data_IF_298477105467
#
_entry.id   IF_298477105467
#
_cell.length_a   1.000
_cell.length_b   1.000
_cell.length_c   1.000
_cell.angle_alpha   90.00
_cell.angle_beta   90.00
_cell.angle_gamma   90.00
#
_symmetry.space_group_name_H-M   'P 1'
#
loop_
_entity.id
_entity.type
_entity.pdbx_description
1 polymer ?
#
# COMPACT_ATOMS: atom_id res chain seq x y z
N UNK A 1 18.04 11.21 10.29
CA UNK A 1 17.24 10.11 9.70
C UNK A 1 17.23 10.65 8.19
N UNK A 2 17.57 9.92 7.03
CA UNK A 2 16.95 10.50 5.96
C UNK A 2 16.70 9.22 4.81
N UNK A 3 15.78 9.33 3.62
CA UNK A 3 15.79 8.59 2.83
C UNK A 3 15.42 9.00 1.46
N UNK A 4 16.36 8.37 0.51
CA UNK A 4 16.73 8.64 -0.68
C UNK A 4 15.53 7.31 -1.43
N UNK A 5 15.08 7.94 -2.30
CA UNK A 5 13.97 7.30 -3.22
C UNK A 5 14.26 7.41 -4.65
N UNK A 6 14.17 6.16 -5.68
CA UNK A 6 14.49 6.51 -7.05
C UNK A 6 13.40 5.59 -7.20
N UNK A 7 12.67 5.66 -8.79
CA UNK A 7 12.56 4.70 -9.48
C UNK A 7 12.28 4.82 -10.84
N UNK A 8 11.83 3.42 -11.78
CA UNK A 8 11.94 3.32 -13.49
C UNK A 8 10.86 2.74 -13.76
N UNK A 9 10.03 3.98 -14.68
CA UNK A 9 8.99 2.69 -15.01
C UNK A 9 9.57 2.91 -16.75
N UNK A 10 8.83 1.91 -17.49
CA UNK A 10 9.15 1.44 -18.97
C UNK A 10 7.49 1.28 -19.14
N UNK A 11 7.31 2.00 -20.21
CA UNK A 11 5.79 1.42 -20.94
C UNK A 11 5.91 1.02 -22.17
N UNK A 12 4.87 0.76 -22.70
CA UNK A 12 4.91 0.06 -24.37
C UNK A 12 5.96 -1.06 -24.45
N UNK A 13 5.75 -1.96 -23.76
CA UNK A 13 6.82 -3.18 -23.59
C UNK A 13 6.39 -4.23 -24.47
N UNK A 14 5.02 -4.58 -24.62
CA UNK A 14 4.52 -5.56 -25.69
C UNK A 14 3.53 -4.77 -26.68
N UNK A 15 2.74 -5.45 -27.53
CA UNK A 15 1.42 -4.66 -28.25
C UNK A 15 0.61 -4.73 -27.95
N UNK A 16 -0.28 -4.81 -26.16
CA UNK A 16 -1.26 -4.54 -25.75
C UNK A 16 -0.84 -3.29 -24.90
N UNK A 17 0.85 -2.57 -24.74
CA UNK A 17 0.83 -1.70 -23.65
C UNK A 17 1.23 -1.45 -21.82
N UNK A 18 1.81 -3.35 -22.48
CA UNK A 18 2.50 -3.54 -21.05
C UNK A 18 3.63 -2.41 -20.39
N UNK A 19 3.26 -2.53 -18.97
CA UNK A 19 4.07 -1.62 -18.48
C UNK A 19 5.16 -2.23 -17.24
N UNK A 20 6.23 -1.93 -16.85
CA UNK A 20 7.41 -2.34 -16.14
C UNK A 20 7.66 -0.79 -15.12
N UNK A 21 7.11 -1.49 -13.47
CA UNK A 21 7.46 0.03 -12.38
C UNK A 21 8.31 -0.85 -11.74
N UNK A 22 9.65 0.01 -11.02
CA UNK A 22 10.50 -0.71 -10.10
C UNK A 22 10.80 0.56 -9.63
N UNK A 23 10.74 0.85 -8.29
CA UNK A 23 10.98 1.72 -7.24
C UNK A 23 11.71 1.34 -5.88
N UNK A 24 12.46 1.90 -5.71
CA UNK A 24 13.43 1.48 -4.52
C UNK A 24 13.31 2.86 -3.51
N UNK A 25 13.84 2.56 -2.10
CA UNK A 25 13.80 3.66 -1.11
C UNK A 25 15.35 3.14 0.09
N UNK A 26 16.47 3.86 -0.06
CA UNK A 26 17.14 3.79 0.90
C UNK A 26 17.29 4.31 1.79
N UNK A 27 17.90 4.38 2.95
CA UNK A 27 17.69 5.01 4.25
C UNK A 27 16.97 4.34 5.73
N UNK A 28 16.31 5.36 6.32
CA UNK A 28 15.52 4.02 7.82
C UNK A 28 14.59 3.18 7.28
N UNK A 29 14.01 3.90 6.27
CA UNK A 29 12.66 2.94 6.65
C UNK A 29 12.97 2.27 4.56
N UNK A 30 14.10 1.33 4.15
CA UNK A 30 14.12 0.55 3.06
C UNK A 30 13.04 -0.34 2.45
N UNK A 31 12.24 -0.01 1.22
CA UNK A 31 11.89 -0.65 0.18
C UNK A 31 12.31 -0.85 -1.19
N UNK A 32 11.78 -1.42 -2.03
CA UNK A 32 12.15 -2.06 -3.26
C UNK A 32 10.24 -2.69 -3.59
N UNK A 33 10.10 -2.04 -4.74
CA UNK A 33 8.84 -2.75 -5.06
C UNK A 33 9.27 -2.47 -6.96
N UNK A 34 8.56 -3.83 -7.12
CA UNK A 34 8.26 -4.40 -8.58
C UNK A 34 7.22 -4.36 -9.29
N UNK A 35 6.75 -3.94 -9.98
CA UNK A 35 5.27 -4.13 -10.46
C UNK A 35 5.27 -4.47 -12.24
N UNK A 36 4.52 -5.39 -12.52
CA UNK A 36 4.55 -5.57 -13.94
C UNK A 36 2.96 -5.14 -14.25
N UNK A 37 2.61 -4.30 -15.08
CA UNK A 37 0.94 -3.95 -15.25
C UNK A 37 0.86 -4.50 -16.84
N UNK A 38 -0.31 -5.42 -17.37
CA UNK A 38 -0.35 -5.82 -18.36
C UNK A 38 -1.99 -5.72 -18.72
N UNK A 39 -2.13 -4.75 -19.68
CA UNK A 39 -3.30 -4.92 -20.48
C UNK A 39 -3.86 -5.66 -21.06
N UNK A 40 -5.24 -6.08 -21.05
CA UNK A 40 -5.78 -7.75 -21.22
C UNK A 40 -6.58 -7.74 -22.79
N UNK A 41 -6.71 -6.21 -23.04
CA UNK A 41 -7.52 -5.74 -24.30
C UNK A 41 -6.89 -4.47 -25.02
N UNK A 42 -7.12 -4.27 -26.06
CA UNK A 42 -6.88 -3.06 -27.06
C UNK A 42 -7.13 -1.53 -26.19
N UNK A 43 -8.26 -1.76 -25.78
CA UNK A 43 -9.46 -0.51 -25.43
C UNK A 43 -8.66 0.03 -24.08
N UNK A 44 -7.79 -0.93 -23.31
CA UNK A 44 -7.53 -0.91 -22.00
C UNK A 44 -8.05 -1.26 -20.89
N UNK A 45 -9.40 -1.18 -21.42
CA UNK A 45 -10.50 -1.84 -20.10
C UNK A 45 -10.31 -2.40 -19.00
N UNK A 46 -9.44 -3.89 -19.22
CA UNK A 46 -9.23 -4.81 -18.73
C UNK A 46 -7.74 -5.00 -18.11
N UNK A 47 -6.82 -5.32 -17.08
CA UNK A 47 -5.70 -5.81 -17.18
C UNK A 47 -5.54 -6.22 -16.01
N UNK A 48 -4.20 -7.06 -16.07
CA UNK A 48 -3.71 -7.68 -14.63
C UNK A 48 -2.66 -7.20 -14.28
N UNK A 49 -2.08 -7.22 -12.87
CA UNK A 49 -1.02 -6.73 -12.16
C UNK A 49 0.04 -8.00 -11.37
N UNK A 50 0.91 -7.98 -12.03
CA UNK A 50 2.06 -9.09 -10.84
C UNK A 50 3.26 -8.06 -10.48
N UNK A 51 3.08 -8.10 -9.11
CA UNK A 51 4.17 -7.26 -8.16
C UNK A 51 5.25 -8.52 -7.09
N UNK A 52 5.91 -7.85 -6.60
CA UNK A 52 6.71 -8.09 -5.74
C UNK A 52 7.17 -7.08 -4.92
N UNK A 53 7.02 -7.30 -3.31
CA UNK A 53 7.06 -5.93 -2.71
C UNK A 53 8.68 -6.39 -1.57
N UNK A 54 9.84 -5.99 -0.84
CA UNK A 54 10.70 -5.80 0.38
C UNK A 54 9.96 -4.69 1.12
N UNK A 55 9.53 -4.49 1.98
CA UNK A 55 9.56 -3.08 2.42
C UNK A 55 10.19 -3.47 4.52
N UNK A 56 10.93 -2.58 5.18
CA UNK A 56 10.92 -3.03 6.30
C UNK A 56 10.55 -1.18 7.10
N UNK A 57 9.79 -1.58 8.35
CA UNK A 57 9.09 -0.62 9.17
C UNK A 57 10.09 -0.43 10.44
N UNK A 58 10.06 0.55 10.94
CA UNK A 58 10.56 0.80 12.37
C UNK A 58 9.53 1.51 12.92
N UNK A 59 8.63 0.55 14.23
CA UNK A 59 7.89 1.15 14.87
C UNK A 59 8.44 1.39 16.29
N UNK A 60 7.91 2.97 16.93
CA UNK A 60 8.51 3.02 18.51
C UNK A 60 6.93 2.85 19.13
N UNK A 61 7.20 1.92 20.28
CA UNK A 61 5.98 2.08 21.26
C UNK A 61 6.58 2.87 22.40
N UNK A 62 5.61 3.54 22.89
CA UNK A 62 5.49 4.64 24.16
C UNK A 62 4.18 3.93 24.57
N UNK A 63 4.90 4.23 25.98
CA UNK A 63 4.05 3.76 27.12
C UNK A 63 4.25 5.48 28.15
N UNK A 64 2.53 6.03 28.38
CA UNK A 64 2.89 6.94 29.66
C UNK A 64 3.83 8.52 28.62
N UNK A 65 4.17 8.21 27.56
CA UNK A 65 5.06 9.29 26.48
C UNK A 65 6.31 8.99 26.67
N UNK A 66 6.90 7.83 27.22
CA UNK A 66 8.65 7.30 27.11
C UNK A 66 8.18 6.43 25.80
N UNK A 67 9.50 6.24 25.44
CA UNK A 67 9.72 5.35 24.19
C UNK A 67 10.15 4.18 24.93
N UNK A 68 9.36 2.76 25.21
CA UNK A 68 9.50 1.77 25.69
C UNK A 68 10.31 0.37 25.06
N UNK A 69 9.96 0.46 23.85
CA UNK A 69 10.52 -0.60 22.83
C UNK A 69 10.41 -0.07 21.50
N UNK A 70 11.42 -0.59 20.51
CA UNK A 70 11.67 -0.12 18.92
C UNK A 70 11.48 -1.52 18.19
N UNK A 71 10.63 -1.84 17.91
CA UNK A 71 10.55 -3.43 16.63
C UNK A 71 10.44 -2.88 15.37
N UNK A 72 11.30 -3.49 14.82
CA UNK A 72 11.27 -3.67 13.00
C UNK A 72 10.24 -5.04 12.49
N UNK A 73 10.01 -4.35 11.59
CA UNK A 73 8.66 -5.21 10.71
C UNK A 73 9.33 -5.13 9.33
N UNK A 74 9.69 -6.66 9.02
CA UNK A 74 10.33 -6.61 7.44
C UNK A 74 9.23 -7.29 6.61
N UNK A 75 8.93 -7.10 5.82
CA UNK A 75 7.93 -7.43 4.67
C UNK A 75 8.18 -7.78 3.40
N UNK A 76 7.92 -9.36 3.06
CA UNK A 76 7.70 -9.56 1.90
C UNK A 76 6.58 -10.32 1.27
N UNK A 77 6.74 -9.73 0.32
CA UNK A 77 5.43 -9.76 -0.68
C UNK A 77 5.09 -10.28 -2.01
N UNK A 78 4.25 -11.03 -2.60
CA UNK A 78 3.95 -11.22 -4.14
C UNK A 78 2.92 -10.99 -4.26
N UNK A 79 2.42 -9.71 -5.08
CA UNK A 79 0.77 -9.52 -5.48
C UNK A 79 0.12 -9.76 -6.67
N UNK A 80 -0.66 -10.08 -6.44
CA UNK A 80 -1.45 -11.12 -8.19
C UNK A 80 -3.11 -9.97 -8.12
N UNK A 81 -3.57 -9.17 -9.36
CA UNK A 81 -4.20 -8.60 -9.20
C UNK A 81 -4.91 -8.85 -10.56
N UNK A 82 -6.43 -8.72 -10.88
CA UNK A 82 -7.00 -8.67 -11.73
C UNK A 82 -8.04 -7.06 -11.95
N UNK A 83 -7.60 -5.89 -12.85
CA UNK A 83 -8.75 -5.09 -12.65
C UNK A 83 -9.39 -4.67 -13.94
N UNK A 84 -9.94 -3.91 -14.05
CA UNK A 84 -11.18 -2.90 -14.78
C UNK A 84 -11.11 -1.66 -14.86
N UNK A 85 -10.60 -0.74 -15.95
CA UNK A 85 -10.91 1.03 -16.22
C UNK A 85 -12.83 1.11 -15.91
N UNK A 86 -13.36 2.21 -14.74
CA UNK A 86 -14.35 2.46 -14.70
C UNK A 86 -14.52 4.10 -15.32
N UNK A 87 -14.62 4.04 -16.58
CA UNK A 87 -14.30 5.20 -17.79
C UNK A 87 -13.04 5.52 -17.61
N UNK A 88 -12.92 6.99 -17.91
CA UNK A 88 -11.61 7.64 -17.48
C UNK A 88 -11.17 8.28 -16.41
N UNK A 89 -11.41 8.06 -15.31
CA UNK A 89 -10.89 8.37 -14.07
C UNK A 89 -11.46 7.17 -12.94
N UNK A 90 -11.88 5.98 -13.19
CA UNK A 90 -12.01 5.22 -12.48
C UNK A 90 -11.53 4.40 -12.70
N UNK A 91 -11.19 3.00 -11.13
CA UNK A 91 -10.44 1.77 -11.48
C UNK A 91 -11.34 0.63 -10.54
N UNK A 92 -11.26 -0.37 -10.50
CA UNK A 92 -11.83 -1.32 -9.52
C UNK A 92 -10.92 -2.21 -9.72
N UNK A 93 -10.17 -3.11 -8.44
CA UNK A 93 -9.44 -4.00 -8.58
C UNK A 93 -9.60 -5.17 -7.53
N UNK A 94 -9.53 -6.11 -7.88
CA UNK A 94 -9.83 -7.54 -7.58
C UNK A 94 -8.10 -8.41 -7.11
N UNK A 95 -7.97 -8.53 -5.81
CA UNK A 95 -5.98 -8.76 -5.75
C UNK A 95 -5.70 -9.47 -4.49
N UNK A 96 -4.97 -10.53 -5.12
CA UNK A 96 -4.60 -11.73 -3.60
C UNK A 96 -3.02 -11.39 -3.64
N UNK A 97 -2.85 -11.37 -2.29
CA UNK A 97 -1.31 -10.87 -1.50
C UNK A 97 -1.05 -12.21 -1.05
N UNK A 98 0.18 -12.75 -0.95
CA UNK A 98 0.89 -14.16 -0.53
C UNK A 98 2.49 -13.14 0.05
N UNK A 99 3.09 -13.28 1.12
CA UNK A 99 3.74 -13.30 1.58
C UNK A 99 4.18 -13.34 3.50
N UNK A 100 5.23 -12.77 3.43
CA UNK A 100 5.60 -12.78 5.31
C UNK A 100 6.13 -11.66 5.65
N UNK A 101 5.56 -11.16 7.12
CA UNK A 101 6.40 -10.45 7.81
C UNK A 101 7.25 -11.18 8.76
N UNK A 102 8.42 -10.25 9.29
CA UNK A 102 9.04 -11.00 10.26
C UNK A 102 9.21 -9.59 11.00
N UNK A 103 8.94 -9.67 12.38
CA UNK A 103 9.10 -8.93 13.83
C UNK A 103 10.04 -9.65 14.34
N UNK A 104 11.01 -8.25 14.49
CA UNK A 104 12.37 -8.36 15.38
C UNK A 104 12.39 -7.06 16.57
N UNK A 105 12.20 -7.65 17.73
CA UNK A 105 12.31 -6.59 19.18
C UNK A 105 13.95 -5.89 18.72
N UNK A 106 14.33 -4.53 18.09
CA UNK A 106 15.47 -3.86 18.61
C UNK A 106 16.13 -3.82 19.49
N UNK A 107 14.90 -3.30 20.47
CA UNK A 107 15.76 -2.49 21.95
C UNK A 107 13.97 -2.48 23.28
N UNK A 108 14.23 -2.68 24.15
CA UNK A 108 13.00 -2.63 25.30
C UNK A 108 12.48 -4.04 25.88
N UNK A 109 11.42 -3.59 26.21
CA UNK A 109 10.48 -4.76 26.90
C UNK A 109 9.85 -5.56 25.55
N UNK A 110 9.59 -6.81 25.32
CA UNK A 110 9.22 -7.32 24.16
C UNK A 110 8.10 -7.15 24.45
N UNK A 111 7.25 -6.32 23.86
CA UNK A 111 5.78 -5.87 23.25
C UNK A 111 5.02 -6.51 22.36
N UNK A 112 5.95 -7.58 21.54
CA UNK A 112 5.48 -8.40 20.50
C UNK A 112 6.14 -9.45 20.47
N UNK A 113 5.39 -10.81 20.11
CA UNK A 113 6.06 -12.44 20.04
C UNK A 113 7.07 -11.76 18.49
N UNK A 114 8.27 -11.90 18.89
CA UNK A 114 8.74 -11.62 17.57
C UNK A 114 9.20 -13.27 16.70
N UNK A 115 9.29 -13.12 15.39
CA UNK A 115 9.08 -13.95 14.77
C UNK A 115 8.74 -13.79 13.46
N UNK A 116 8.22 -15.02 12.65
CA UNK A 116 7.90 -15.20 11.27
C UNK A 116 6.34 -15.20 11.05
N UNK A 117 5.69 -14.25 10.92
CA UNK A 117 3.92 -14.58 10.68
C UNK A 117 3.89 -14.44 9.03
N UNK A 118 3.32 -15.11 8.44
CA UNK A 118 2.57 -15.43 7.16
C UNK A 118 1.24 -14.72 6.47
N UNK A 119 1.35 -13.89 5.83
CA UNK A 119 0.39 -12.86 5.22
C UNK A 119 -0.78 -13.69 4.11
N UNK A 120 -1.76 -13.84 3.95
CA UNK A 120 -2.21 -14.31 3.04
C UNK A 120 -4.10 -13.37 2.93
N UNK A 121 -3.93 -12.61 1.90
CA UNK A 121 -5.21 -11.69 1.98
C UNK A 121 -5.68 -11.87 0.84
N UNK A 122 -7.43 -11.40 0.17
CA UNK A 122 -7.64 -11.17 -0.74
C UNK A 122 -8.20 -9.64 -0.73
N UNK A 123 -8.26 -8.73 -1.72
CA UNK A 123 -8.45 -7.33 -1.80
C UNK A 123 -9.25 -7.10 -2.62
N UNK A 124 -10.13 -5.94 -2.64
CA UNK A 124 -11.27 -4.94 -3.49
C UNK A 124 -10.57 -3.68 -3.12
N UNK A 125 -10.59 -3.51 -4.26
CA UNK A 125 -9.92 -1.23 -4.44
C UNK A 125 -11.20 -0.94 -5.44
N UNK A 126 -11.42 -0.09 -4.88
CA UNK A 126 -12.10 0.86 -5.79
C UNK A 126 -11.25 2.63 -5.65
N UNK A 127 -10.79 2.71 -7.13
CA UNK A 127 -10.19 4.30 -7.01
C UNK A 127 -11.45 5.20 -8.18
N UNK A 128 -10.77 5.99 -8.03
CA UNK A 128 -11.19 7.62 -8.45
C UNK A 128 -10.55 8.44 -8.68
N UNK A 129 -9.79 9.02 -9.91
CA UNK A 129 -8.75 9.87 -9.84
C UNK A 129 -8.76 10.79 -11.11
N UNK A 130 -9.00 12.16 -10.64
CA UNK A 130 -9.47 12.97 -11.11
C UNK A 130 -8.55 14.26 -11.25
N UNK A 131 -7.34 13.74 -10.54
CA UNK A 131 -6.22 14.67 -10.40
C UNK A 131 -5.36 15.14 -11.77
N UNK A 132 -5.40 16.57 -11.86
CA UNK A 132 -4.94 17.44 -13.37
C UNK A 132 -3.48 16.99 -13.56
N UNK A 133 -2.87 16.35 -11.97
CA UNK A 133 -1.10 15.75 -12.15
C UNK A 133 -0.63 15.00 -10.91
N UNK A 134 0.12 14.22 -11.39
CA UNK A 134 0.51 13.07 -10.11
C UNK A 134 1.14 13.60 -9.26
N UNK A 135 2.13 14.37 -9.45
CA UNK A 135 3.05 15.24 -8.54
C UNK A 135 2.79 16.71 -8.24
N UNK A 136 2.07 17.70 -8.69
CA UNK A 136 2.21 18.55 -8.13
C UNK A 136 0.35 19.41 -8.78
N UNK A 137 -0.93 18.25 -8.36
CA UNK A 137 -2.59 18.75 -8.77
C UNK A 137 -2.42 19.75 -8.68
N UNK A 138 -2.91 20.57 -9.14
CA UNK A 138 -3.77 22.18 -9.72
C UNK A 138 -5.22 22.06 -9.03
N UNK A 139 -6.08 20.93 -9.82
CA UNK A 139 -7.36 20.63 -9.49
C UNK A 139 -7.58 19.40 -9.79
N UNK A 140 -8.72 18.61 -9.07
CA UNK A 140 -9.38 17.73 -9.44
C UNK A 140 -9.20 16.89 -7.80
N UNK A 141 -9.86 15.57 -7.54
CA UNK A 141 -9.77 14.73 -6.74
C UNK A 141 -9.31 13.56 -6.70
N UNK A 142 -8.72 12.75 -5.64
CA UNK A 142 -8.40 11.14 -5.90
C UNK A 142 -9.49 10.84 -4.81
N UNK A 143 -10.14 9.64 -5.25
CA UNK A 143 -10.99 9.06 -3.89
C UNK A 143 -10.50 7.24 -3.97
N UNK A 144 -10.22 6.91 -3.02
CA UNK A 144 -9.77 5.34 -3.03
C UNK A 144 -10.09 4.60 -1.88
N UNK A 145 -11.13 3.74 -1.67
CA UNK A 145 -11.34 2.76 -1.21
C UNK A 145 -10.81 1.05 -1.33
N UNK A 146 -10.44 0.57 -0.03
CA UNK A 146 -9.86 -0.99 -0.22
C UNK A 146 -10.30 -1.37 1.10
N UNK A 147 -10.52 -2.83 0.60
CA UNK A 147 -11.45 -4.01 1.25
C UNK A 147 -10.26 -4.76 1.49
N UNK A 148 -9.64 -5.08 2.61
CA UNK A 148 -8.74 -6.49 3.01
C UNK A 148 -9.32 -7.45 3.65
N UNK A 149 -9.41 -8.75 3.48
CA UNK A 149 -9.88 -10.25 3.79
C UNK A 149 -8.68 -10.82 4.31
N UNK A 150 -8.42 -10.97 5.30
CA UNK A 150 -7.46 -11.51 5.59
C UNK A 150 -8.07 -13.16 6.67
N UNK A 151 -7.18 -14.59 5.97
CA UNK A 151 -7.96 -15.74 6.21
C UNK A 151 -6.77 -16.72 6.33
N UNK A 152 -6.92 -17.93 7.34
CA UNK A 152 -5.70 -18.70 7.02
C UNK A 152 -6.08 -19.74 6.00
N UNK A 153 -7.03 -19.76 5.50
CA UNK A 153 -7.56 -20.58 3.87
C UNK A 153 -6.89 -19.80 2.87
N UNK A 154 -6.34 -18.79 3.01
CA UNK A 154 -5.93 -17.75 2.11
C UNK A 154 -4.06 -17.51 2.64
N UNK A 155 -4.23 -18.82 3.50
CA UNK A 155 -2.55 -18.88 3.94
C UNK A 155 -1.37 -17.86 4.89
N UNK A 156 -2.34 -17.01 5.73
CA UNK A 156 -2.16 -16.60 6.58
C UNK A 156 -2.50 -16.99 8.31
N UNK A 157 -1.46 -16.37 9.09
CA UNK A 157 -1.57 -17.40 10.53
C UNK A 157 -2.73 -16.16 11.19
N UNK A 158 -3.33 -15.12 10.53
CA UNK A 158 -4.09 -14.03 11.19
C UNK A 158 -5.55 -13.59 10.51
N UNK A 159 -6.30 -14.08 11.09
CA UNK A 159 -7.76 -13.47 10.47
C UNK A 159 -8.27 -12.31 10.94
N UNK A 160 -8.38 -11.57 9.88
CA UNK A 160 -9.06 -10.14 10.22
C UNK A 160 -9.98 -9.34 8.57
N UNK A 161 -10.85 -8.75 8.96
CA UNK A 161 -11.23 -7.93 8.27
C UNK A 161 -11.17 -6.41 8.23
N UNK A 162 -10.36 -5.53 7.40
CA UNK A 162 -9.93 -4.16 7.37
C UNK A 162 -10.70 -3.36 6.19
N UNK A 163 -11.13 -1.80 6.44
CA UNK A 163 -11.57 -1.45 5.52
C UNK A 163 -10.54 0.14 5.13
N UNK A 164 -9.84 0.68 4.01
CA UNK A 164 -8.97 1.68 4.61
C UNK A 164 -9.89 2.91 3.51
N UNK A 165 -9.63 3.39 4.07
CA UNK A 165 -10.37 4.59 2.77
C UNK A 165 -9.28 5.99 2.70
N UNK A 166 -9.06 6.69 1.26
CA UNK A 166 -8.35 7.86 1.13
C UNK A 166 -9.23 8.96 0.35
N UNK A 167 -9.25 10.09 0.97
CA UNK A 167 -9.58 11.25 -0.40
C UNK A 167 -8.49 12.61 -0.09
N UNK A 168 -8.33 13.15 -1.06
CA UNK A 168 -7.33 13.97 -1.41
C UNK A 168 -7.99 14.83 -2.74
N UNK A 169 -8.40 16.24 -2.21
CA UNK A 169 -8.67 17.19 -2.89
C UNK A 169 -8.29 18.73 -3.50
N UNK A 170 -7.62 18.74 -4.66
CA UNK A 170 -7.05 20.23 -4.39
C UNK A 170 -7.41 20.98 -5.28
N UNK A 171 -7.54 22.62 -5.41
CA UNK A 171 -7.77 23.41 -6.01
C UNK A 171 -6.80 24.45 -6.16
N UNK A 172 -6.87 25.30 -7.31
CA UNK A 172 -6.29 26.62 -7.03
C UNK A 172 -6.87 27.62 -7.30
N UNK A 173 -7.09 28.46 -6.17
CA UNK A 173 -7.71 29.88 -6.40
C UNK A 173 -6.44 30.97 -6.36
N UNK A 174 -7.03 31.92 -7.35
CA UNK A 174 -5.83 33.03 -7.42
C UNK A 174 -4.22 32.10 -7.44
N UNK A 175 -2.99 32.62 -6.62
CA UNK A 175 -1.60 32.10 -6.48
C UNK A 175 -1.71 30.96 -5.37
N UNK A 176 -3.11 30.94 -4.91
CA UNK A 176 -2.81 29.50 -3.81
C UNK A 176 -3.51 28.43 -4.46
N UNK A 177 -2.32 27.47 -4.30
CA UNK A 177 -3.24 26.00 -4.44
C UNK A 177 -3.44 25.54 -2.56
N UNK A 178 -4.80 25.13 -2.72
CA UNK A 178 -5.04 24.39 -1.40
C UNK A 178 -5.15 22.84 -1.56
N UNK A 179 -4.37 22.24 -0.82
CA UNK A 179 -4.58 20.36 -0.86
C UNK A 179 -5.16 19.89 0.53
N UNK A 180 -6.24 19.10 0.51
CA UNK A 180 -6.85 18.60 1.20
C UNK A 180 -7.02 17.13 1.55
N UNK A 181 -6.12 16.35 2.38
CA UNK A 181 -6.17 14.64 2.62
C UNK A 181 -6.95 14.54 4.17
N UNK A 182 -7.80 13.69 3.25
CA UNK A 182 -8.17 12.24 4.25
C UNK A 182 -7.66 11.31 4.34
N UNK A 183 -7.70 10.38 5.21
CA UNK A 183 -6.61 8.70 5.06
C UNK A 183 -7.85 8.19 6.87
N UNK A 184 -7.88 7.08 6.54
CA UNK A 184 -8.82 6.24 7.45
C UNK A 184 -8.31 4.86 7.25
N UNK A 185 -8.38 4.06 8.25
CA UNK A 185 -8.04 2.82 8.34
C UNK A 185 -9.18 1.98 9.61
N UNK A 186 -9.73 1.34 9.25
CA UNK A 186 -10.23 0.62 10.57
C UNK A 186 -10.77 -0.75 10.18
N UNK A 187 -10.17 -1.55 11.57
CA UNK A 187 -10.07 -3.00 11.64
C UNK A 187 -12.28 -3.45 11.50
N UNK A 188 -13.17 -3.96 10.94
CA UNK A 188 -13.84 -4.29 10.64
C UNK A 188 -14.14 -5.36 11.59
N UNK A 189 -13.27 -6.70 11.51
CA UNK A 189 -13.35 -7.53 12.01
C UNK A 189 -11.92 -8.47 12.65
N UNK A 190 -11.80 -9.37 13.39
CA UNK A 190 -10.58 -9.80 13.73
C UNK A 190 -9.60 -8.69 14.56
N UNK A 191 -8.41 -9.50 14.87
CA UNK A 191 -7.41 -8.69 15.37
C UNK A 191 -6.13 -8.73 14.36
N UNK A 192 -5.87 -8.10 14.15
CA UNK A 192 -4.36 -7.56 13.28
C UNK A 192 -3.64 -7.86 14.34
N UNK A 193 -2.29 -8.37 13.97
CA UNK A 193 -0.98 -7.88 14.89
C UNK A 193 -0.81 -6.80 14.62
N UNK A 194 0.71 -6.63 15.49
CA UNK A 194 1.61 -5.22 15.17
C UNK A 194 2.11 -4.76 13.95
N UNK A 195 2.53 -6.15 13.27
CA UNK A 195 2.74 -5.93 12.30
C UNK A 195 1.86 -5.20 10.91
N UNK A 196 0.26 -5.26 11.36
CA UNK A 196 -1.03 -4.63 10.80
C UNK A 196 -1.20 -3.33 11.46
N UNK A 197 -0.63 -3.00 12.71
CA UNK A 197 -0.97 -2.00 13.44
C UNK A 197 -1.36 -0.83 12.47
N UNK A 198 -2.24 0.36 12.37
CA UNK A 198 -2.57 1.55 11.99
C UNK A 198 -1.55 2.50 12.83
N UNK A 199 -0.55 3.01 11.80
CA UNK A 199 0.07 4.23 11.95
C UNK A 199 -0.84 5.64 12.46
N UNK A 200 -0.45 6.31 13.52
CA UNK A 200 -1.39 7.26 13.71
C UNK A 200 -0.07 8.55 13.78
N UNK A 201 0.05 9.54 12.77
CA UNK A 201 1.25 10.39 12.25
C UNK A 201 2.47 9.25 11.73
N UNK A 202 2.21 10.12 10.65
CA UNK A 202 3.88 9.61 9.96
C UNK A 202 4.51 11.08 9.66
#
# INVERSE_FOLDING_TARGET
RFNLATGLRMTELNRLGAEWQTGLQLGTQPWVRSQWYQPLDYGYDRFAVVGVEYRRDDYSVYDNGDRISEIDVTFREVDLALGMELGGDGEIRLGYVRGYATVDDEVGVPVAPSGKVHQGYGSLQLVHDSLSDAFSPKSGAFAGIRARVEREELGSDREFDALTGMLLGTGTWQRFNLTGLLYTRQVISGEPGVENAARLGG
#
